data_IF_572804435904
#
_entry.id   IF_572804435904
#
_cell.length_a   1.000
_cell.length_b   1.000
_cell.length_c   1.000
_cell.angle_alpha   90.00
_cell.angle_beta   90.00
_cell.angle_gamma   90.00
#
_symmetry.space_group_name_H-M   'P 1'
#
loop_
_entity.id
_entity.type
_entity.pdbx_description
1 polymer ?
#
# COMPACT_ATOMS: atom_id res chain seq x y z
N UNK A 1 -12.92 8.65 -11.94
CA UNK A 1 -11.91 8.84 -13.47
C UNK A 1 -10.49 8.68 -13.51
N UNK A 2 -9.79 7.71 -14.00
CA UNK A 2 -9.05 7.92 -13.60
C UNK A 2 -8.06 8.12 -15.00
N UNK A 3 -6.53 8.47 -14.85
CA UNK A 3 -6.13 9.17 -16.61
C UNK A 3 -5.52 8.21 -17.69
N UNK A 4 -5.68 6.67 -17.33
CA UNK A 4 -5.76 5.69 -17.54
C UNK A 4 -7.16 4.79 -18.19
N UNK A 5 -7.40 4.65 -19.73
CA UNK A 5 -8.68 3.90 -20.00
C UNK A 5 -8.40 2.73 -21.31
N UNK A 6 -9.69 1.90 -20.51
CA UNK A 6 -8.92 0.65 -21.42
C UNK A 6 -8.34 -0.71 -20.82
N UNK A 7 -7.72 -0.75 -20.00
CA UNK A 7 -7.09 -1.99 -18.91
C UNK A 7 -7.68 -2.86 -18.41
N UNK A 8 -7.99 -4.05 -19.20
CA UNK A 8 -8.85 -5.21 -18.85
C UNK A 8 -7.84 -6.41 -18.97
N UNK A 9 -8.47 -7.08 -18.10
CA UNK A 9 -7.45 -8.46 -18.02
C UNK A 9 -8.42 -9.49 -17.43
N UNK A 10 -8.22 -10.93 -17.49
CA UNK A 10 -9.40 -11.78 -17.16
C UNK A 10 -8.66 -12.68 -15.82
N UNK A 11 -10.10 -12.64 -15.37
CA UNK A 11 -9.57 -13.42 -13.90
C UNK A 11 -8.89 -14.72 -13.94
N UNK A 12 -8.36 -15.52 -12.71
CA UNK A 12 -6.98 -16.57 -13.08
C UNK A 12 -6.54 -16.70 -14.23
N UNK A 13 -6.48 -15.77 -15.30
CA UNK A 13 -5.31 -15.71 -16.32
C UNK A 13 -4.12 -15.24 -15.86
N UNK A 14 -3.05 -15.68 -16.07
CA UNK A 14 -1.56 -15.23 -15.81
C UNK A 14 -1.65 -13.84 -16.68
N UNK A 15 -1.48 -13.00 -16.37
CA UNK A 15 -0.59 -11.51 -16.77
C UNK A 15 0.75 -11.48 -16.61
N UNK A 16 1.52 -11.07 -17.37
CA UNK A 16 2.40 -10.29 -17.80
C UNK A 16 2.57 -8.65 -17.82
N UNK A 17 2.61 -8.19 -16.36
CA UNK A 17 2.83 -6.50 -16.76
C UNK A 17 4.18 -5.79 -16.92
N UNK A 18 4.43 -5.25 -18.19
CA UNK A 18 5.33 -4.35 -18.59
C UNK A 18 5.55 -3.00 -18.35
N UNK A 19 6.47 -2.56 -16.95
CA UNK A 19 6.23 -1.34 -16.67
C UNK A 19 7.38 -0.53 -17.27
N UNK A 20 7.37 0.78 -17.08
CA UNK A 20 8.18 1.61 -17.39
C UNK A 20 7.84 3.32 -16.37
N UNK A 21 9.24 3.45 -15.71
CA UNK A 21 8.97 4.90 -15.20
C UNK A 21 10.20 5.60 -15.79
N UNK A 22 9.53 7.08 -16.27
CA UNK A 22 9.79 7.74 -17.18
C UNK A 22 9.59 9.37 -16.72
N UNK A 23 10.55 10.40 -16.28
CA UNK A 23 10.89 11.86 -15.68
C UNK A 23 11.67 12.41 -16.02
N UNK A 24 12.14 13.80 -16.44
CA UNK A 24 13.03 14.42 -16.27
C UNK A 24 14.03 14.96 -15.22
N UNK A 25 13.28 14.51 -14.51
CA UNK A 25 13.82 14.68 -12.93
C UNK A 25 13.91 13.74 -12.46
N UNK A 26 14.99 13.02 -11.42
CA UNK A 26 15.04 11.96 -10.42
C UNK A 26 13.56 11.76 -9.50
N UNK A 27 13.17 10.63 -10.27
CA UNK A 27 11.67 10.36 -9.46
C UNK A 27 11.83 9.01 -9.68
N UNK A 28 10.72 8.44 -8.63
CA UNK A 28 10.57 7.18 -7.88
C UNK A 28 9.21 7.10 -7.78
N UNK A 29 8.60 5.59 -8.34
CA UNK A 29 7.31 5.28 -8.66
C UNK A 29 7.52 4.20 -7.73
N UNK A 30 6.40 4.16 -7.46
CA UNK A 30 5.75 2.77 -6.25
C UNK A 30 4.27 2.75 -7.21
N UNK A 31 4.65 1.46 -8.20
CA UNK A 31 3.42 1.12 -8.87
C UNK A 31 2.24 -0.20 -8.24
N UNK A 32 1.17 -0.04 -7.90
CA UNK A 32 0.36 -1.08 -7.06
C UNK A 32 -1.40 -1.18 -7.57
N UNK A 33 -1.65 -2.26 -7.83
CA UNK A 33 -3.08 -2.19 -7.83
C UNK A 33 -3.52 -2.86 -6.68
N UNK A 34 -4.32 -2.38 -6.27
CA UNK A 34 -5.63 -2.66 -5.24
C UNK A 34 -5.96 -4.09 -5.22
N UNK A 35 -5.44 -4.70 -3.72
CA UNK A 35 -6.28 -6.34 -4.04
C UNK A 35 -5.55 -7.58 -4.84
N UNK A 36 -4.35 -6.58 -5.82
CA UNK A 36 -3.57 -7.54 -6.78
C UNK A 36 -2.15 -7.79 -5.82
N UNK A 37 -2.05 -9.25 -5.82
CA UNK A 37 -0.34 -9.45 -5.73
C UNK A 37 0.48 -9.43 -6.46
N UNK A 38 1.70 -9.50 -7.23
CA UNK A 38 2.58 -9.39 -8.53
C UNK A 38 3.21 -10.24 -7.75
N UNK A 39 4.91 -10.90 -9.04
CA UNK A 39 5.51 -11.55 -8.56
C UNK A 39 6.67 -11.01 -9.46
N UNK A 40 7.37 -10.22 -8.96
CA UNK A 40 8.95 -9.62 -9.49
C UNK A 40 10.07 -10.81 -9.41
N UNK A 41 11.35 -11.12 -9.95
CA UNK A 41 12.39 -11.83 -9.51
C UNK A 41 12.16 -13.39 -8.82
N UNK A 42 10.77 -13.99 -8.93
CA UNK A 42 10.76 -14.53 -7.73
C UNK A 42 9.83 -14.55 -6.28
N UNK A 43 9.79 -13.24 -6.62
CA UNK A 43 9.52 -12.43 -5.11
C UNK A 43 8.03 -12.11 -5.08
N UNK A 44 7.12 -12.73 -4.22
CA UNK A 44 5.81 -11.75 -3.93
C UNK A 44 6.12 -10.25 -3.76
N UNK A 45 5.31 -9.55 -4.61
CA UNK A 45 5.30 -8.46 -3.74
C UNK A 45 3.65 -7.70 -4.45
N UNK A 46 3.52 -6.70 -3.58
CA UNK A 46 2.08 -5.69 -3.63
C UNK A 46 2.38 -4.44 -4.02
N UNK A 47 3.44 -3.81 -4.72
CA UNK A 47 4.21 -2.85 -5.14
C UNK A 47 5.06 -2.74 -6.05
N UNK A 48 5.60 -2.33 -7.35
CA UNK A 48 6.81 -2.39 -8.28
C UNK A 48 6.85 -1.09 -8.35
N UNK A 49 8.66 -0.84 -7.79
CA UNK A 49 9.68 -0.10 -7.77
C UNK A 49 10.09 0.68 -9.17
N UNK A 50 9.82 1.34 -9.32
CA UNK A 50 10.88 1.88 -10.90
C UNK A 50 11.28 3.28 -10.67
N UNK A 51 12.76 4.02 -10.59
CA UNK A 51 12.60 4.86 -10.75
C UNK A 51 13.06 5.47 -12.22
N UNK A 52 13.47 6.52 -12.77
CA UNK A 52 13.18 7.34 -13.77
C UNK A 52 14.48 6.82 -14.94
N UNK A 53 14.17 6.06 -16.25
CA UNK A 53 14.59 5.80 -16.90
C UNK A 53 14.38 4.10 -17.01
N UNK A 54 13.85 3.54 -15.81
CA UNK A 54 14.10 2.17 -15.65
C UNK A 54 12.65 1.55 -16.29
N UNK A 55 12.95 0.22 -15.84
CA UNK A 55 11.76 -0.62 -16.47
C UNK A 55 11.59 -2.08 -15.81
N UNK A 56 10.30 -2.38 -15.27
CA UNK A 56 10.41 -3.86 -14.80
C UNK A 56 9.34 -4.61 -15.69
N UNK A 57 9.40 -5.92 -15.32
CA UNK A 57 8.20 -6.94 -15.50
C UNK A 57 8.04 -7.52 -14.47
N UNK A 58 6.45 -7.60 -13.87
CA UNK A 58 5.91 -7.98 -12.86
C UNK A 58 5.02 -9.17 -13.81
N UNK A 59 4.82 -10.52 -12.67
CA UNK A 59 3.75 -11.37 -13.24
C UNK A 59 2.28 -11.24 -12.29
N UNK A 60 1.66 -11.18 -12.79
CA UNK A 60 0.23 -11.52 -11.66
C UNK A 60 -0.65 -12.53 -12.00
N UNK A 61 -1.78 -13.23 -11.21
CA UNK A 61 -2.51 -13.42 -11.63
C UNK A 61 -4.30 -13.15 -10.82
N UNK A 62 -4.93 -12.62 -11.09
CA UNK A 62 -5.93 -12.27 -10.55
C UNK A 62 -7.12 -12.93 -9.99
N UNK A 63 -6.89 -12.98 -8.77
CA UNK A 63 -7.99 -13.94 -8.11
C UNK A 63 -9.81 -13.34 -7.97
N UNK A 64 -10.20 -12.10 -8.21
CA UNK A 64 -11.53 -11.50 -8.30
C UNK A 64 -11.83 -10.76 -9.59
N UNK A 65 -12.79 -10.47 -9.91
CA UNK A 65 -13.37 -10.03 -10.80
C UNK A 65 -13.99 -8.68 -10.06
N UNK A 66 -13.70 -7.73 -11.01
CA UNK A 66 -14.14 -6.20 -9.99
C UNK A 66 -12.95 -5.13 -11.14
N UNK A 67 -13.30 -3.95 -10.35
CA UNK A 67 -12.78 -2.97 -11.03
C UNK A 67 -11.83 -2.54 -9.74
N UNK A 68 -10.57 -2.51 -10.15
CA UNK A 68 -9.45 -1.77 -9.51
C UNK A 68 -8.70 -1.20 -9.57
N UNK A 69 -8.07 -0.21 -8.30
CA UNK A 69 -7.42 0.91 -8.36
C UNK A 69 -5.90 0.42 -8.83
N UNK A 70 -5.46 1.26 -9.76
CA UNK A 70 -3.69 0.98 -10.17
C UNK A 70 -3.53 2.32 -9.95
N UNK A 71 -2.18 2.47 -8.92
CA UNK A 71 -2.13 3.87 -8.76
C UNK A 71 -0.46 3.71 -8.43
N UNK A 72 0.45 5.26 -8.35
CA UNK A 72 1.65 5.43 -7.45
C UNK A 72 1.21 5.18 -5.60
N UNK A 73 1.77 4.36 -5.04
CA UNK A 73 1.63 5.13 -3.47
C UNK A 73 2.56 6.25 -2.81
N UNK A 74 3.11 6.95 -4.07
CA UNK A 74 3.86 8.35 -3.83
C UNK A 74 2.24 8.71 -3.78
N UNK A 75 2.71 9.96 -2.24
CA UNK A 75 1.16 10.51 -2.27
C UNK A 75 0.98 11.74 -3.27
N UNK A 76 2.06 12.57 -3.39
CA UNK A 76 2.34 13.49 -4.84
C UNK A 76 1.60 12.86 -6.52
N UNK A 77 1.78 11.87 -6.53
CA UNK A 77 1.65 11.06 -7.16
C UNK A 77 -0.06 11.34 -7.51
N UNK A 78 -0.31 10.33 -6.50
CA UNK A 78 -1.76 10.29 -6.96
C UNK A 78 -2.72 11.42 -6.68
N UNK A 79 -2.28 12.61 -5.58
CA UNK A 79 -2.61 13.87 -5.67
C UNK A 79 -2.50 14.54 -6.99
N UNK A 80 -1.68 14.15 -7.73
CA UNK A 80 -1.70 14.82 -9.65
C UNK A 80 -2.12 14.05 -10.14
N UNK A 81 -3.03 13.08 -10.04
CA UNK A 81 -3.61 12.50 -10.61
C UNK A 81 -3.07 11.04 -11.35
N UNK A 82 -1.77 10.49 -10.92
CA UNK A 82 -1.13 9.45 -11.49
C UNK A 82 -1.65 8.10 -10.92
N UNK A 83 -3.48 7.72 -11.34
CA UNK A 83 -4.02 6.90 -10.87
C UNK A 83 -5.00 6.00 -12.18
N UNK A 84 -5.34 5.03 -12.70
CA UNK A 84 -6.38 4.61 -13.36
C UNK A 84 -6.92 3.11 -12.57
N UNK A 85 -7.88 2.71 -13.66
CA UNK A 85 -8.41 1.22 -13.07
C UNK A 85 -8.20 0.13 -14.04
N UNK A 86 -7.78 -0.82 -13.44
CA UNK A 86 -8.05 -2.22 -13.85
C UNK A 86 -9.44 -3.07 -14.27
N UNK A 87 -9.87 -3.28 -15.25
CA UNK A 87 -11.24 -4.10 -14.68
C UNK A 87 -10.82 -5.67 -15.39
N UNK A 88 -10.73 -6.25 -14.21
CA UNK A 88 -10.68 -7.38 -14.22
C UNK A 88 -12.41 -8.26 -14.42
N UNK A 89 -12.12 -9.17 -15.48
CA UNK A 89 -13.52 -9.93 -15.84
C UNK A 89 -13.19 -11.56 -15.77
N UNK A 90 -14.31 -11.54 -15.75
CA UNK A 90 -15.31 -13.51 -15.74
C UNK A 90 -14.41 -13.84 -17.32
N UNK A 91 -13.79 -14.60 -17.81
CA UNK A 91 -13.71 -15.31 -19.36
C UNK A 91 -13.77 -16.69 -19.60
N UNK A 92 -14.40 -16.76 -20.54
CA UNK A 92 -15.09 -18.32 -20.56
C UNK A 92 -13.76 -19.19 -20.35
N UNK A 93 -12.24 -19.01 -20.80
CA UNK A 93 -11.10 -19.89 -20.68
C UNK A 93 -10.52 -19.68 -19.29
N UNK A 94 -11.19 -18.84 -18.48
CA UNK A 94 -10.35 -19.28 -17.32
C UNK A 94 -11.42 -19.39 -16.18
N UNK A 95 -11.15 -20.69 -15.69
CA UNK A 95 -12.22 -20.89 -14.69
C UNK A 95 -11.61 -21.02 -13.43
N UNK A 96 -12.54 -20.18 -12.38
CA UNK A 96 -11.68 -20.07 -10.81
C UNK A 96 -11.23 -21.32 -10.22
N UNK A 97 -10.40 -21.51 -9.67
CA UNK A 97 -9.75 -22.59 -9.28
C UNK A 97 -10.17 -23.20 -8.00
N UNK A 98 -10.78 -24.77 -7.95
CA UNK A 98 -11.59 -25.23 -7.15
C UNK A 98 -10.05 -25.00 -5.70
N UNK A 99 -10.29 -24.01 -4.86
CA UNK A 99 -9.48 -24.41 -3.60
C UNK A 99 -9.78 -25.03 -2.54
N UNK A 100 -9.61 -26.57 -2.76
CA UNK A 100 -9.94 -28.00 -1.48
C UNK A 100 -9.07 -27.60 -0.59
N UNK A 101 -9.21 -26.93 0.61
CA UNK A 101 -7.90 -27.39 1.58
C UNK A 101 -7.96 -28.88 1.97
N UNK A 102 -6.77 -29.48 1.89
CA UNK A 102 -6.84 -30.50 2.55
C UNK A 102 -7.33 -30.56 4.36
N UNK A 103 -7.10 -32.07 4.61
CA UNK A 103 -7.77 -32.18 5.91
C UNK A 103 -6.76 -31.90 6.95
N UNK A 104 -5.03 -31.58 6.58
CA UNK A 104 -3.88 -31.20 7.32
C UNK A 104 -4.27 -29.76 6.91
N UNK A 105 -4.25 -29.07 5.69
CA UNK A 105 -4.40 -27.57 6.08
C UNK A 105 -5.13 -27.60 6.91
N UNK A 106 -6.62 -28.18 7.03
CA UNK A 106 -7.44 -27.19 7.86
C UNK A 106 -7.48 -27.16 9.21
N UNK A 107 -6.84 -28.58 9.53
CA UNK A 107 -6.48 -28.57 10.59
C UNK A 107 -5.27 -27.33 11.52
N UNK A 108 -5.04 -26.91 10.50
CA UNK A 108 -3.32 -25.98 10.35
C UNK A 108 -4.30 -24.56 10.40
N UNK A 109 -5.45 -24.40 9.80
CA UNK A 109 -6.05 -23.26 9.66
C UNK A 109 -6.54 -22.93 11.37
N UNK A 110 -6.12 -21.46 11.50
CA UNK A 110 -6.71 -20.83 12.85
C UNK A 110 -6.95 -19.41 12.30
N UNK A 111 -8.45 -19.20 13.01
CA UNK A 111 -8.95 -17.78 12.63
C UNK A 111 -8.62 -17.02 14.13
N UNK A 112 -8.05 -15.74 12.99
CA UNK A 112 -7.38 -14.92 14.47
C UNK A 112 -8.62 -13.43 14.44
N UNK A 113 -8.67 -13.65 15.62
CA UNK A 113 -10.04 -12.03 15.73
C UNK A 113 -9.03 -11.11 16.32
N UNK A 114 -9.13 -10.11 15.85
CA UNK A 114 -8.20 -8.83 16.63
C UNK A 114 -9.22 -7.76 16.11
N UNK A 115 -9.51 -6.86 17.64
CA UNK A 115 -10.39 -5.76 17.84
C UNK A 115 -9.14 -4.41 17.99
N UNK A 116 -9.39 -4.19 16.97
CA UNK A 116 -8.75 -2.74 16.52
C UNK A 116 -9.49 -1.59 16.31
N UNK A 117 -9.42 -0.10 17.11
CA UNK A 117 -9.82 0.88 16.86
C UNK A 117 -8.99 1.73 17.03
N UNK A 118 -9.41 2.79 16.21
CA UNK A 118 -8.67 4.42 15.93
C UNK A 118 -8.81 5.06 16.90
N UNK A 119 -8.22 5.86 17.88
CA UNK A 119 -8.30 6.42 18.84
C UNK A 119 -7.28 8.10 18.37
N UNK A 120 -7.59 9.02 18.77
CA UNK A 120 -7.10 10.57 19.12
C UNK A 120 -6.19 10.87 20.26
N UNK A 121 -4.93 10.98 20.10
CA UNK A 121 -3.70 10.57 21.13
C UNK A 121 -3.01 12.32 21.21
N UNK A 122 -2.58 13.01 22.17
CA UNK A 122 -1.10 13.29 21.86
C UNK A 122 -0.53 13.02 21.94
N UNK A 123 0.37 12.64 20.18
CA UNK A 123 1.72 11.84 20.27
C UNK A 123 2.88 12.68 20.39
N UNK A 124 3.75 12.68 21.13
CA UNK A 124 5.23 13.02 21.45
C UNK A 124 5.69 12.65 20.43
N UNK A 125 6.89 13.20 19.27
CA UNK A 125 7.92 12.35 18.71
C UNK A 125 8.90 12.81 18.94
N UNK A 126 9.28 13.37 20.12
CA UNK A 126 10.78 13.32 20.97
C UNK A 126 10.37 13.30 22.47
N UNK A 127 10.35 12.10 23.12
CA UNK A 127 9.60 11.96 24.42
C UNK A 127 10.98 11.79 25.24
N UNK A 128 12.29 11.62 25.10
CA UNK A 128 13.17 11.83 25.00
C UNK A 128 14.50 12.58 24.38
N UNK A 129 14.57 13.49 24.66
CA UNK A 129 15.75 14.53 24.31
C UNK A 129 16.88 14.03 24.22
N UNK A 130 17.72 13.70 22.89
CA UNK A 130 19.23 13.16 23.25
C UNK A 130 19.76 14.55 22.78
N UNK A 131 20.93 14.56 23.89
CA UNK A 131 22.09 15.63 23.55
C UNK A 131 22.69 15.86 22.28
N UNK A 132 22.87 15.65 21.65
CA UNK A 132 23.17 15.11 20.38
C UNK A 132 22.53 15.67 19.20
N UNK A 133 21.40 16.24 19.95
CA UNK A 133 20.22 16.64 18.75
C UNK A 133 20.58 18.05 18.18
N UNK A 134 20.86 18.85 17.12
CA UNK A 134 21.10 19.87 16.55
C UNK A 134 20.31 20.97 16.99
N UNK A 135 21.53 22.05 17.34
CA UNK A 135 20.18 23.00 17.92
C UNK A 135 19.11 23.35 16.89
N UNK A 136 19.53 23.53 15.72
CA UNK A 136 18.47 24.15 14.58
C UNK A 136 17.95 23.77 14.30
N UNK A 137 18.20 21.62 14.41
CA UNK A 137 17.09 20.91 14.38
C UNK A 137 15.75 21.16 15.25
N UNK A 138 16.34 21.05 16.55
CA UNK A 138 15.80 21.26 17.93
C UNK A 138 14.25 22.39 17.74
N UNK A 139 14.83 23.89 17.09
CA UNK A 139 14.69 24.86 17.10
C UNK A 139 13.25 25.01 16.03
N UNK A 140 14.00 23.98 14.91
CA UNK A 140 12.78 23.93 13.48
C UNK A 140 11.53 23.12 13.97
N UNK A 141 11.92 21.73 14.89
CA UNK A 141 10.95 21.11 14.73
C UNK A 141 10.24 20.67 16.43
N UNK A 142 10.93 21.20 17.13
CA UNK A 142 10.59 20.14 18.45
C UNK A 142 10.50 21.24 19.45
N UNK A 143 11.21 22.78 19.48
CA UNK A 143 10.83 23.82 20.27
C UNK A 143 9.80 24.60 19.77
N UNK A 144 8.66 24.53 20.78
CA UNK A 144 7.41 25.54 21.16
C UNK A 144 7.89 26.96 20.99
N UNK A 145 7.18 27.87 20.21
CA UNK A 145 7.17 29.46 19.57
C UNK A 145 5.86 29.66 19.52
N UNK A 146 5.57 30.60 18.93
CA UNK A 146 4.46 31.79 18.52
C UNK A 146 3.75 31.17 17.07
N UNK A 147 4.91 30.70 16.26
CA UNK A 147 4.71 30.11 15.15
C UNK A 147 4.85 28.49 14.57
N UNK A 148 5.52 27.98 15.82
CA UNK A 148 5.71 26.48 15.72
C UNK A 148 5.23 25.76 16.66
N UNK A 149 4.41 24.89 16.43
CA UNK A 149 3.61 23.76 17.37
C UNK A 149 4.42 23.03 18.42
N UNK A 150 5.83 22.99 18.11
CA UNK A 150 6.97 21.99 19.12
C UNK A 150 6.81 20.51 18.49
N UNK A 151 7.04 19.92 19.31
CA UNK A 151 6.88 18.27 19.18
C UNK A 151 5.64 17.49 19.63
N UNK A 152 4.73 18.36 19.72
CA UNK A 152 3.60 16.99 20.24
C UNK A 152 2.90 17.93 19.77
N UNK A 153 1.93 16.27 18.72
CA UNK A 153 0.92 16.95 17.42
C UNK A 153 -0.55 16.25 18.40
N UNK A 154 -1.86 16.53 17.28
CA UNK A 154 -2.84 15.59 17.98
C UNK A 154 -2.59 14.12 16.95
N UNK A 155 -3.06 13.02 17.03
CA UNK A 155 -2.36 11.72 15.96
C UNK A 155 -3.94 11.27 16.29
N UNK A 156 -4.88 10.39 15.40
CA UNK A 156 -4.73 9.31 15.21
C UNK A 156 -4.50 8.03 14.91
N UNK A 157 -4.40 7.11 16.15
CA UNK A 157 -3.31 5.68 16.15
C UNK A 157 -4.49 4.63 15.80
N UNK A 158 -4.23 3.18 15.27
CA UNK A 158 -4.75 2.06 16.06
C UNK A 158 -4.23 1.41 16.91
N UNK A 159 -5.69 1.76 17.91
CA UNK A 159 -5.09 0.81 18.98
C UNK A 159 -6.01 -0.57 19.26
N UNK A 160 -4.89 -2.09 19.30
CA UNK A 160 -5.06 -3.06 20.11
C UNK A 160 -6.01 -3.60 21.27
N UNK A 161 -7.08 -3.62 21.14
CA UNK A 161 -7.94 -4.41 22.36
C UNK A 161 -7.90 -6.15 22.56
N UNK A 162 -8.12 -6.41 24.03
CA UNK A 162 -8.51 -7.86 24.19
C UNK A 162 -9.80 -8.20 23.46
N UNK A 163 -10.96 -7.78 23.50
CA UNK A 163 -12.34 -8.16 22.89
C UNK A 163 -13.40 -7.09 22.40
N UNK A 164 -14.66 -7.29 22.02
CA UNK A 164 -15.14 -6.46 21.59
C UNK A 164 -15.71 -5.10 22.15
N UNK A 165 -15.40 -4.91 23.69
CA UNK A 165 -16.12 -4.31 24.56
C UNK A 165 -15.39 -2.43 24.18
N UNK A 166 -13.96 -2.45 23.40
CA UNK A 166 -13.01 -1.69 23.11
C UNK A 166 -12.68 -0.97 24.72
N UNK A 167 -12.58 -1.26 25.41
CA UNK A 167 -12.40 -1.01 27.09
C UNK A 167 -10.67 -1.45 27.43
#
# INVERSE_FOLDING_TARGET
RGSLSGVSMCAHAPVSLHLAGMSSEPEAFSVHINGQVMTQGGHKVSSVGLISGSSATASLVAPYAGRWLLSSKTMKHIEAGLHGFVDVQKCDNFEEPSRRMTIAQKRQSNEWIYYIAAEEIIWNFSPNLQDHVDADFQRQYLTKSPTHIGAKYKKAVYTLYTNASFT
#
